data_IF_718437961795
#
_entry.id   IF_718437961795
#
_cell.length_a   1.000
_cell.length_b   1.000
_cell.length_c   1.000
_cell.angle_alpha   90.00
_cell.angle_beta   90.00
_cell.angle_gamma   90.00
#
_symmetry.space_group_name_H-M   'P 1'
#
loop_
_entity.id
_entity.type
_entity.pdbx_description
1 polymer ?
#
# COMPACT_ATOMS: atom_id res chain seq x y z
N UNK A 1 8.29 9.63 11.14
CA UNK A 1 8.51 9.82 9.44
C UNK A 1 9.03 8.66 8.65
N UNK A 2 9.20 8.37 7.77
CA UNK A 2 9.92 7.51 7.33
C UNK A 2 10.10 7.56 5.63
N UNK A 3 11.34 6.62 5.09
CA UNK A 3 12.13 7.04 3.46
C UNK A 3 11.10 7.05 2.94
N UNK A 4 11.44 8.16 2.15
CA UNK A 4 10.57 8.60 1.00
C UNK A 4 11.06 7.23 -0.29
N UNK A 5 12.08 6.95 -0.08
CA UNK A 5 12.00 6.02 -1.25
C UNK A 5 11.59 4.46 -1.35
N UNK A 6 11.98 3.97 0.02
CA UNK A 6 11.45 2.69 0.48
C UNK A 6 10.17 2.54 1.65
N UNK A 7 9.74 3.55 2.03
CA UNK A 7 8.84 3.66 2.65
C UNK A 7 9.01 3.13 4.58
N UNK A 8 10.48 3.02 4.73
CA UNK A 8 10.63 2.15 6.07
C UNK A 8 10.75 3.29 7.21
N UNK A 9 9.70 3.18 8.17
CA UNK A 9 10.05 4.13 9.10
C UNK A 9 11.12 4.58 9.96
N UNK A 10 11.85 5.63 10.13
CA UNK A 10 12.72 6.17 10.99
C UNK A 10 12.14 5.88 12.19
N UNK A 11 13.67 5.72 13.10
CA UNK A 11 13.48 5.52 14.45
C UNK A 11 13.50 6.99 15.19
N UNK A 12 13.73 7.69 14.74
CA UNK A 12 14.51 8.85 14.91
C UNK A 12 14.37 10.04 14.35
N UNK A 13 14.39 11.22 14.53
CA UNK A 13 14.67 12.41 13.41
C UNK A 13 16.14 11.92 12.92
N UNK A 14 15.78 11.74 11.14
CA UNK A 14 16.93 11.33 10.42
C UNK A 14 17.75 12.33 10.27
N UNK A 15 17.16 13.77 9.90
CA UNK A 15 17.59 15.13 9.42
C UNK A 15 17.91 14.52 8.06
N UNK A 16 17.29 14.10 7.70
CA UNK A 16 17.22 13.31 6.09
C UNK A 16 15.85 12.44 5.66
N UNK A 17 15.40 12.60 4.59
CA UNK A 17 14.00 11.97 3.86
C UNK A 17 14.58 10.74 3.33
N UNK A 18 15.76 10.27 3.77
CA UNK A 18 16.11 9.60 2.57
C UNK A 18 16.69 8.35 4.00
N UNK A 19 16.53 7.03 3.86
CA UNK A 19 17.61 5.84 4.62
C UNK A 19 18.91 5.79 4.29
N UNK A 20 19.72 5.16 5.32
CA UNK A 20 21.36 4.81 4.74
C UNK A 20 20.94 3.44 3.82
N UNK A 21 20.41 2.89 3.84
CA UNK A 21 20.15 1.73 2.92
C UNK A 21 19.80 2.53 1.59
N UNK A 22 18.83 3.27 1.27
CA UNK A 22 19.00 3.82 -0.12
C UNK A 22 19.39 4.57 -0.58
N UNK A 23 20.34 5.12 0.19
CA UNK A 23 21.57 6.10 0.09
C UNK A 23 23.12 5.26 -0.64
N UNK A 24 22.57 3.96 0.16
CA UNK A 24 24.17 3.21 -0.53
C UNK A 24 23.89 2.49 -1.66
N UNK A 25 22.30 1.66 -1.63
CA UNK A 25 21.95 1.07 -2.92
C UNK A 25 20.43 1.78 -3.04
N UNK A 26 20.11 2.15 -4.18
CA UNK A 26 18.90 2.36 -4.33
C UNK A 26 17.85 1.74 -5.20
N UNK A 27 16.90 1.32 -4.72
CA UNK A 27 16.13 0.13 -5.04
C UNK A 27 15.91 0.39 -6.05
N UNK A 28 15.14 -0.75 -6.94
CA UNK A 28 14.74 -0.69 -8.58
C UNK A 28 13.18 0.29 -8.63
N UNK A 29 12.95 1.27 -7.80
CA UNK A 29 11.90 1.83 -7.94
C UNK A 29 11.93 3.60 -7.00
N UNK A 30 11.28 4.37 -8.53
CA UNK A 30 11.52 5.67 -7.26
C UNK A 30 11.07 6.52 -5.78
N UNK A 31 9.68 5.61 -5.92
CA UNK A 31 9.12 5.83 -4.37
C UNK A 31 8.26 4.54 -3.84
N UNK A 32 8.12 4.67 -2.75
CA UNK A 32 7.28 3.94 -2.23
C UNK A 32 6.32 4.80 -1.32
N UNK A 33 4.91 4.16 -0.90
CA UNK A 33 3.99 4.89 0.60
C UNK A 33 3.84 3.96 0.83
N UNK A 34 3.43 3.76 2.18
CA UNK A 34 2.94 3.17 2.93
C UNK A 34 1.58 3.49 3.85
N UNK A 35 0.57 2.95 3.80
CA UNK A 35 -0.58 4.01 4.52
C UNK A 35 -0.60 3.11 6.24
N UNK A 36 0.27 2.39 6.59
CA UNK A 36 0.19 2.16 7.60
C UNK A 36 1.45 1.20 7.96
N UNK A 37 1.57 1.25 10.13
CA UNK A 37 2.84 1.01 10.60
C UNK A 37 2.30 -0.41 10.44
N UNK A 38 2.95 -1.54 10.32
CA UNK A 38 2.64 -2.68 10.32
C UNK A 38 3.02 -3.00 12.29
N UNK A 39 2.00 -3.19 12.57
CA UNK A 39 1.42 -3.47 14.28
C UNK A 39 0.91 -4.59 14.47
N UNK A 40 -0.08 -4.79 15.44
CA UNK A 40 -1.06 -5.89 15.90
C UNK A 40 -2.67 -6.00 15.31
N UNK A 41 -2.86 -4.45 15.24
CA UNK A 41 -4.04 -3.94 14.67
C UNK A 41 -3.90 -3.95 13.09
N UNK A 42 -3.18 -3.37 11.98
CA UNK A 42 -2.52 -3.61 10.99
C UNK A 42 -2.44 -4.72 10.54
N UNK A 43 -1.80 -5.85 11.12
CA UNK A 43 -1.42 -6.97 11.15
C UNK A 43 -2.94 -7.99 11.05
N UNK A 44 -4.01 -7.66 11.96
CA UNK A 44 -5.30 -8.30 11.99
C UNK A 44 -5.94 -7.81 11.08
N UNK A 45 -6.08 -6.33 10.39
CA UNK A 45 -6.96 -5.98 9.16
C UNK A 45 -6.05 -6.56 8.00
N UNK A 46 -4.78 -6.63 8.03
CA UNK A 46 -3.95 -7.37 6.39
C UNK A 46 -4.61 -8.63 6.44
N UNK A 47 -4.94 -9.53 7.57
CA UNK A 47 -4.88 -10.85 7.62
C UNK A 47 -6.23 -11.45 7.34
N UNK A 48 -7.13 -10.48 7.95
CA UNK A 48 -8.77 -10.28 7.52
C UNK A 48 -8.80 -10.64 5.98
N UNK A 49 -8.19 -9.16 5.61
CA UNK A 49 -8.50 -8.90 4.00
C UNK A 49 -7.58 -10.24 3.38
N UNK A 50 -6.44 -11.20 3.74
CA UNK A 50 -6.09 -11.90 2.98
C UNK A 50 -6.62 -13.07 3.16
N UNK A 51 -6.73 -13.52 3.97
CA UNK A 51 -7.28 -15.05 4.65
C UNK A 51 -8.55 -15.48 5.38
N UNK A 52 -9.14 -14.06 5.83
CA UNK A 52 -10.62 -14.28 6.11
C UNK A 52 -11.89 -13.89 5.67
N UNK A 53 -11.52 -14.27 4.11
CA UNK A 53 -12.84 -13.56 3.34
C UNK A 53 -13.10 -11.86 3.29
N UNK A 54 -12.67 -10.80 4.01
CA UNK A 54 -13.44 -9.58 4.65
C UNK A 54 -13.16 -8.66 3.38
N UNK A 55 -13.47 -8.66 2.63
CA UNK A 55 -13.66 -7.55 1.28
C UNK A 55 -13.94 -6.28 2.00
N UNK A 56 -15.05 -6.29 2.76
CA UNK A 56 -16.04 -4.86 3.14
C UNK A 56 -14.28 -4.31 4.03
N UNK A 57 -13.24 -4.89 4.53
CA UNK A 57 -12.42 -3.93 4.77
C UNK A 57 -11.05 -3.29 3.54
N UNK A 58 -11.06 -3.97 2.45
CA UNK A 58 -10.52 -3.18 1.19
C UNK A 58 -10.90 -1.56 1.49
N UNK A 59 -12.04 -1.11 0.77
CA UNK A 59 -12.11 0.85 1.23
C UNK A 59 -11.72 0.97 2.25
N UNK A 60 -11.67 0.52 3.61
CA UNK A 60 -10.63 0.69 4.48
C UNK A 60 -9.09 1.00 4.22
N UNK A 61 -8.49 0.08 4.06
CA UNK A 61 -7.02 0.04 3.90
C UNK A 61 -6.56 0.45 2.57
N UNK A 62 -7.70 1.02 1.63
CA UNK A 62 -7.61 1.92 -0.19
C UNK A 62 -7.65 3.67 0.72
N UNK A 63 -8.75 3.93 2.13
CA UNK A 63 -8.77 5.25 2.15
C UNK A 63 -6.95 5.47 3.34
N UNK A 64 -6.83 4.61 3.60
CA UNK A 64 -5.22 4.77 4.41
C UNK A 64 -4.53 4.45 3.88
N UNK A 65 -4.59 4.43 2.59
CA UNK A 65 -3.16 3.94 1.84
C UNK A 65 -3.51 5.39 1.03
N UNK A 66 -4.58 6.03 0.50
CA UNK A 66 -5.09 7.34 -0.13
C UNK A 66 -4.18 8.59 0.30
N UNK A 67 -4.40 8.52 1.74
CA UNK A 67 -4.18 9.54 2.47
C UNK A 67 -2.74 9.94 2.89
N UNK A 68 -1.69 8.97 2.83
CA UNK A 68 -0.56 9.10 2.18
C UNK A 68 -0.01 8.94 1.00
N UNK A 69 -0.98 8.93 -0.19
CA UNK A 69 -0.25 8.36 -1.63
C UNK A 69 -1.39 9.22 -2.76
N UNK A 70 -1.93 10.40 -2.06
CA UNK A 70 -2.65 10.94 -2.96
C UNK A 70 -1.91 12.06 -3.90
N UNK A 71 -0.73 12.54 -4.22
CA UNK A 71 -0.33 13.16 -4.68
C UNK A 71 -0.03 12.17 -6.12
N UNK A 72 1.01 11.25 -5.24
CA UNK A 72 0.99 9.99 -6.20
C UNK A 72 0.04 9.46 -6.92
N UNK A 73 -1.00 9.06 -6.67
CA UNK A 73 -2.17 8.74 -7.24
C UNK A 73 -2.59 9.82 -8.59
N UNK A 74 -2.75 10.67 -8.30
CA UNK A 74 -2.82 12.14 -8.89
C UNK A 74 -2.43 12.11 -9.76
N UNK A 75 -0.81 12.08 -9.74
CA UNK A 75 -0.07 11.96 -10.93
C UNK A 75 0.21 10.02 -11.81
N UNK A 76 -0.32 9.28 -11.57
CA UNK A 76 -0.19 8.28 -11.75
C UNK A 76 -0.94 8.23 -13.34
N UNK A 77 -0.65 7.41 -14.28
CA UNK A 77 -1.46 7.68 -15.52
C UNK A 77 -2.11 6.48 -15.66
N UNK A 78 -1.49 5.04 -14.62
CA UNK A 78 -2.17 3.84 -14.77
C UNK A 78 -1.86 3.39 -12.93
N UNK A 79 -2.87 2.69 -12.66
CA UNK A 79 -2.97 1.65 -11.62
C UNK A 79 -2.54 0.17 -11.78
N UNK A 80 -1.95 -0.42 -11.77
CA UNK A 80 -1.21 -1.81 -11.51
C UNK A 80 -1.34 -2.48 -10.81
N UNK A 81 -2.33 -3.66 -10.40
CA UNK A 81 -2.49 -4.37 -9.08
C UNK A 81 -1.75 -5.23 -9.52
N UNK A 82 -1.00 -6.12 -8.06
CA UNK A 82 -0.50 -7.10 -8.19
C UNK A 82 -1.20 -8.69 -8.66
N UNK A 83 -0.88 -8.85 -9.60
CA UNK A 83 -1.61 -10.56 -9.88
C UNK A 83 -1.13 -11.35 -9.22
N UNK A 84 -2.97 -12.03 -8.67
CA UNK A 84 -2.74 -13.57 -7.39
C UNK A 84 -2.70 -15.21 -8.45
N UNK A 85 -1.99 -15.50 -8.04
CA UNK A 85 -1.75 -17.05 -9.03
C UNK A 85 -2.85 -16.98 -8.88
N UNK A 86 -3.21 -18.30 -10.29
CA UNK A 86 -4.79 -18.74 -10.53
C UNK A 86 -5.30 -19.61 -9.51
N UNK A 87 -4.16 -20.24 -8.93
CA UNK A 87 -5.21 -21.38 -8.33
C UNK A 87 -5.05 -20.41 -6.64
N UNK A 88 -4.72 -19.64 -6.96
CA UNK A 88 -5.61 -18.58 -5.37
C UNK A 88 -6.66 -17.78 -5.53
N UNK A 89 -6.38 -17.27 -6.23
CA UNK A 89 -7.46 -16.78 -7.53
C UNK A 89 -8.96 -17.75 -6.75
N UNK A 90 -9.04 -18.66 -7.45
CA UNK A 90 -10.22 -19.85 -7.91
C UNK A 90 -10.44 -20.28 -6.42
N UNK A 91 -9.69 -20.18 -5.19
CA UNK A 91 -10.42 -20.62 -4.33
C UNK A 91 -10.50 -19.56 -3.23
N UNK A 92 -10.31 -17.91 -3.43
CA UNK A 92 -10.61 -16.98 -2.86
C UNK A 92 -11.42 -16.20 -3.47
N UNK A 93 -12.16 -16.18 -4.86
CA UNK A 93 -13.06 -15.60 -5.70
C UNK A 93 -12.40 -13.92 -6.03
N UNK A 94 -11.76 -13.43 -5.48
CA UNK A 94 -10.91 -12.10 -5.41
C UNK A 94 -9.90 -11.62 -5.90
N UNK A 95 -8.67 -10.78 -6.05
CA UNK A 95 -8.11 -10.23 -6.24
C UNK A 95 -7.58 -8.93 -5.02
N UNK A 96 -7.59 -9.19 -3.81
CA UNK A 96 -6.91 -8.69 -2.65
C UNK A 96 -6.66 -7.07 -3.24
N UNK A 97 -5.86 -7.08 -4.16
CA UNK A 97 -4.85 -5.70 -4.77
C UNK A 97 -5.62 -5.08 -5.43
N UNK A 98 -6.29 -5.75 -6.18
CA UNK A 98 -7.70 -5.29 -7.34
C UNK A 98 -8.20 -4.71 -6.58
N UNK A 99 -9.17 -5.28 -5.77
CA UNK A 99 -9.94 -4.37 -4.77
C UNK A 99 -9.84 -3.40 -4.13
N UNK A 100 -8.11 -3.07 -3.28
CA UNK A 100 -7.91 -2.14 -2.84
C UNK A 100 -7.85 -1.10 -4.17
N UNK A 101 -6.99 -1.66 -5.14
CA UNK A 101 -7.00 -0.35 -6.46
C UNK A 101 -8.20 0.15 -6.81
N UNK A 102 -9.50 -0.43 -6.97
CA UNK A 102 -10.65 -0.58 -6.90
C UNK A 102 -11.35 0.67 -6.51
N UNK A 103 -10.91 0.12 -4.87
CA UNK A 103 -11.38 1.49 -4.21
C UNK A 103 -10.60 2.71 -3.97
N UNK A 104 -9.23 2.82 -3.96
CA UNK A 104 -8.17 3.86 -4.28
C UNK A 104 -8.90 4.94 -5.62
N UNK A 105 -8.78 4.35 -6.53
CA UNK A 105 -9.22 4.75 -7.69
C UNK A 105 -10.76 5.55 -7.24
N UNK A 106 -11.76 5.18 -6.62
CA UNK A 106 -13.04 5.41 -6.70
C UNK A 106 -12.92 6.73 -5.56
N UNK A 107 -12.28 6.96 -4.65
CA UNK A 107 -12.02 7.65 -3.72
C UNK A 107 -10.85 8.94 -3.93
N UNK A 108 -10.11 8.62 -5.25
CA UNK A 108 -9.20 9.35 -5.62
C UNK A 108 -9.70 10.51 -6.59
N UNK A 109 -11.35 9.91 -7.09
CA UNK A 109 -12.01 10.58 -7.95
C UNK A 109 -13.22 11.42 -7.62
N UNK A 110 -13.35 10.88 -5.96
CA UNK A 110 -14.48 11.89 -5.41
C UNK A 110 -13.80 13.23 -4.40
N UNK A 111 -12.66 13.94 -4.66
CA UNK A 111 -12.29 14.89 -4.58
C UNK A 111 -11.97 15.68 -5.65
#
# INVERSE_FOLDING_TARGET
MACRQCALPFDHDAGSTICGQCMAESPGFDQAVSGLIYNDTAKSLILALKYGDRLDIAPVLAGLMLSRSRNLIREADVIIPLPLHPKRFFRRRFNQSAEIARHLIHLAGED
#
